data_IF_126574455536
#
_entry.id   IF_126574455536
#
_cell.length_a   1.000
_cell.length_b   1.000
_cell.length_c   1.000
_cell.angle_alpha   90.00
_cell.angle_beta   90.00
_cell.angle_gamma   90.00
#
_symmetry.space_group_name_H-M   'P 1'
#
loop_
_entity.id
_entity.type
_entity.pdbx_description
1 polymer ?
#
# COMPACT_ATOMS: atom_id res chain seq x y z
N UNK A 1 -19.37 -0.88 7.77
CA UNK A 1 -18.73 -1.61 7.70
C UNK A 1 -17.06 -1.63 7.85
N UNK A 2 -16.59 -1.74 9.49
CA UNK A 2 -14.94 -1.19 9.61
C UNK A 2 -14.24 -1.74 9.10
N UNK A 3 -13.17 -0.60 7.98
CA UNK A 3 -12.18 -0.96 7.16
C UNK A 3 -10.71 -0.80 7.83
N UNK A 4 -9.43 -1.36 7.51
CA UNK A 4 -8.38 -1.00 7.75
C UNK A 4 -7.96 -0.33 6.59
N UNK A 5 -6.72 0.47 6.86
CA UNK A 5 -6.27 1.20 5.88
C UNK A 5 -4.91 1.92 5.78
N UNK A 6 -4.12 1.37 5.08
CA UNK A 6 -2.28 1.63 4.93
C UNK A 6 -2.02 2.57 4.14
N UNK A 7 -1.60 3.68 4.73
CA UNK A 7 -0.58 5.11 4.01
C UNK A 7 0.53 4.86 4.21
N UNK A 8 0.64 5.22 2.71
CA UNK A 8 2.18 5.09 2.42
C UNK A 8 2.54 6.64 1.58
N UNK A 9 3.73 6.94 1.86
CA UNK A 9 4.52 8.13 1.10
C UNK A 9 5.44 7.65 0.27
N UNK A 10 5.69 8.24 -1.12
CA UNK A 10 6.44 7.98 -1.77
C UNK A 10 7.12 9.34 -2.24
N UNK A 11 8.43 8.98 -2.47
CA UNK A 11 9.07 10.58 -2.81
C UNK A 11 9.93 10.10 -3.50
N UNK A 12 10.33 10.93 -4.98
CA UNK A 12 11.15 11.00 -5.98
C UNK A 12 12.66 11.26 -5.60
N UNK A 13 13.36 11.16 -5.32
CA UNK A 13 15.09 11.79 -4.93
C UNK A 13 15.26 11.71 -6.33
N UNK A 14 14.87 11.38 -7.99
CA UNK A 14 15.41 11.31 -9.09
C UNK A 14 15.46 12.62 -9.46
N UNK A 15 16.11 12.79 -10.34
CA UNK A 15 16.46 13.95 -11.28
C UNK A 15 15.45 13.49 -12.49
N UNK A 16 14.43 13.04 -12.84
CA UNK A 16 13.93 12.96 -13.64
C UNK A 16 12.39 12.49 -13.50
N UNK A 17 11.45 12.49 -13.80
CA UNK A 17 9.93 12.33 -13.03
C UNK A 17 9.89 10.51 -13.43
N UNK A 18 9.23 10.11 -12.51
CA UNK A 18 9.01 8.44 -12.64
C UNK A 18 7.80 8.16 -12.14
N UNK A 19 7.10 6.58 -12.65
CA UNK A 19 5.95 6.22 -12.60
C UNK A 19 6.25 4.89 -12.02
N UNK A 20 5.27 4.85 -11.01
CA UNK A 20 5.08 3.14 -10.27
C UNK A 20 4.22 2.86 -10.12
N UNK A 21 4.13 1.80 -10.46
CA UNK A 21 2.90 0.61 -10.25
C UNK A 21 2.52 0.28 -8.98
N UNK A 22 1.40 0.76 -8.49
CA UNK A 22 1.36 0.36 -6.59
C UNK A 22 0.07 -0.83 -6.59
N UNK A 23 0.57 -2.10 -6.30
CA UNK A 23 -0.36 -3.04 -6.05
C UNK A 23 -0.97 -3.66 -4.44
N UNK A 24 -2.35 -3.83 -4.39
CA UNK A 24 -2.58 -4.16 -2.92
C UNK A 24 -2.73 -5.83 -3.27
N UNK A 25 -1.54 -6.67 -2.15
CA UNK A 25 -2.09 -8.29 -1.90
C UNK A 25 -2.40 -9.00 -0.78
N UNK A 26 -3.37 -8.87 -0.80
CA UNK A 26 -3.84 -9.99 0.66
C UNK A 26 -3.32 -11.03 0.78
N UNK A 27 -2.36 -11.24 1.87
CA UNK A 27 -1.51 -12.42 2.40
C UNK A 27 -2.18 -13.58 2.72
N UNK A 28 -3.64 -13.97 2.60
CA UNK A 28 -3.94 -14.60 2.91
C UNK A 28 -5.28 -15.54 1.64
N UNK A 29 -4.38 -14.89 0.57
CA UNK A 29 -4.68 -15.42 -0.64
C UNK A 29 -6.50 -14.84 -1.28
N UNK A 30 -6.79 -13.85 -0.15
CA UNK A 30 -7.96 -13.10 -0.87
C UNK A 30 -8.21 -12.10 -1.94
N UNK A 31 -8.85 -11.20 -2.89
CA UNK A 31 -8.49 -10.67 -4.05
C UNK A 31 -7.69 -9.73 -3.65
N UNK A 32 -7.06 -9.61 -5.03
CA UNK A 32 -5.70 -8.57 -5.04
C UNK A 32 -6.88 -7.52 -5.60
N UNK A 33 -5.87 -6.30 -5.03
CA UNK A 33 -6.97 -4.88 -5.62
C UNK A 33 -6.56 -4.19 -6.72
N UNK A 34 -6.93 -3.20 -7.72
CA UNK A 34 -6.65 -3.23 -9.11
C UNK A 34 -5.90 -2.04 -8.61
N UNK A 35 -4.35 -2.78 -9.40
CA UNK A 35 -3.23 -1.80 -9.28
C UNK A 35 -3.31 -0.54 -9.66
N UNK A 36 -2.72 0.80 -9.19
CA UNK A 36 -2.64 2.07 -9.68
C UNK A 36 -1.21 2.40 -9.99
N UNK A 37 -1.41 3.08 -11.37
CA UNK A 37 -0.33 3.76 -11.57
C UNK A 37 -0.14 5.37 -11.29
N UNK A 38 1.12 5.61 -10.83
CA UNK A 38 1.47 7.11 -9.89
C UNK A 38 2.21 7.37 -10.63
N UNK A 39 2.46 8.81 -11.34
CA UNK A 39 3.83 9.31 -11.76
C UNK A 39 3.88 10.48 -10.32
N UNK A 40 5.72 10.39 -10.56
CA UNK A 40 5.65 11.31 -9.61
C UNK A 40 7.46 11.98 -9.80
N UNK A 41 7.02 13.49 -9.95
CA UNK A 41 8.18 14.10 -10.40
C UNK A 41 9.51 14.68 -9.50
N UNK A 42 10.47 15.05 -9.94
CA UNK A 42 11.60 15.06 -9.23
C UNK A 42 11.81 16.08 -7.97
N UNK A 43 12.00 15.12 -6.65
CA UNK A 43 11.89 16.02 -5.63
C UNK A 43 10.44 15.99 -4.90
N UNK A 44 9.68 15.47 -5.98
CA UNK A 44 7.78 15.38 -5.35
C UNK A 44 7.75 14.15 -4.28
N UNK A 45 7.48 14.60 -3.82
CA UNK A 45 6.25 13.68 -2.25
C UNK A 45 4.32 13.24 -2.59
N UNK A 46 3.96 12.05 -2.92
CA UNK A 46 2.86 11.73 -3.33
C UNK A 46 2.31 11.23 -1.36
N UNK A 47 1.39 10.64 -1.21
CA UNK A 47 0.70 10.84 -0.31
C UNK A 47 -0.34 9.36 -0.77
N UNK A 48 -0.55 8.17 -0.61
CA UNK A 48 -0.97 7.45 -1.11
C UNK A 48 -2.17 6.30 0.36
N UNK A 49 -3.17 6.50 0.22
CA UNK A 49 -4.06 5.05 0.86
C UNK A 49 -4.53 3.94 0.39
N UNK A 50 -4.46 3.18 1.03
CA UNK A 50 -4.82 1.57 0.57
C UNK A 50 -6.22 1.46 1.46
N UNK A 51 -7.37 0.81 1.66
CA UNK A 51 -8.27 -0.09 2.79
C UNK A 51 -8.46 -1.50 1.85
N UNK A 52 -8.70 -1.89 2.94
CA UNK A 52 -8.96 -3.18 3.18
C UNK A 52 -9.99 -3.80 3.95
N UNK A 53 -10.41 -4.87 4.14
CA UNK A 53 -11.31 -5.43 5.54
C UNK A 53 -10.48 -5.41 6.75
N UNK A 54 -11.40 -5.22 7.99
CA UNK A 54 -10.57 -5.50 9.59
C UNK A 54 -9.88 -6.88 9.56
N UNK A 55 -9.99 -7.90 9.45
CA UNK A 55 -9.45 -9.10 9.57
C UNK A 55 -8.77 -9.89 8.35
N UNK A 56 -8.09 -9.33 7.58
CA UNK A 56 -7.28 -9.59 6.51
C UNK A 56 -5.46 -8.94 6.72
N UNK A 57 -4.51 -9.60 6.49
CA UNK A 57 -3.63 -8.81 6.35
C UNK A 57 -2.79 -8.81 4.89
N UNK A 58 -2.62 -7.74 4.97
CA UNK A 58 -2.40 -6.64 3.31
C UNK A 58 -0.55 -6.37 3.24
N UNK A 59 -0.30 -6.36 2.45
CA UNK A 59 1.17 -6.37 1.72
C UNK A 59 0.79 -5.05 0.60
N UNK A 60 1.56 -3.84 0.74
CA UNK A 60 1.64 -2.70 -0.82
C UNK A 60 3.27 -3.40 -1.52
N UNK A 61 2.73 -3.08 -2.38
CA UNK A 61 3.67 -3.65 -3.64
C UNK A 61 3.93 -2.37 -4.52
N UNK A 62 5.07 -1.70 -5.17
CA UNK A 62 5.31 -0.68 -5.74
C UNK A 62 6.39 -1.11 -6.40
N UNK A 63 6.18 -1.25 -7.62
CA UNK A 63 7.53 -1.41 -8.71
C UNK A 63 7.50 -0.29 -10.14
N UNK A 64 8.64 0.25 -10.04
CA UNK A 64 9.05 0.98 -10.94
C UNK A 64 8.63 0.89 -12.78
N UNK A 65 7.35 1.74 -12.89
CA UNK A 65 7.42 1.29 -14.55
C UNK A 65 8.52 1.65 -15.81
N UNK A 66 9.44 1.43 -15.31
CA UNK A 66 10.85 1.05 -16.06
C UNK A 66 11.74 -0.04 -15.76
N UNK A 67 11.40 -0.97 -15.26
CA UNK A 67 11.48 -2.11 -14.95
C UNK A 67 12.64 -2.37 -14.20
N UNK A 68 12.62 -2.63 -12.82
CA UNK A 68 13.36 -2.53 -11.89
C UNK A 68 13.37 -2.84 -10.50
N UNK A 69 13.48 -3.10 -9.23
CA UNK A 69 13.32 -3.83 -8.24
C UNK A 69 11.72 -3.62 -7.49
N UNK A 70 10.43 -3.99 -7.27
CA UNK A 70 10.02 -3.78 -6.35
C UNK A 70 10.31 -3.74 -4.81
N UNK A 71 9.53 -2.60 -4.32
CA UNK A 71 9.78 -2.20 -2.75
C UNK A 71 8.34 -3.00 -2.52
N UNK A 72 8.19 -3.65 -1.33
CA UNK A 72 6.86 -4.53 -0.30
C UNK A 72 6.86 -3.95 0.89
N UNK A 73 6.17 -3.23 1.27
CA UNK A 73 5.57 -3.14 2.83
C UNK A 73 4.75 -3.84 3.17
N UNK A 74 4.43 -4.13 4.63
CA UNK A 74 3.64 -4.99 5.12
C UNK A 74 4.74 -6.40 5.61
N UNK A 75 4.24 -7.67 5.62
CA UNK A 75 2.21 -7.14 5.96
C UNK A 75 1.85 -6.59 6.92
N UNK A 76 0.87 -5.87 6.76
CA UNK A 76 -0.20 -4.99 8.08
C UNK A 76 -1.38 -5.64 8.16
N UNK A 77 -1.41 -6.18 9.60
CA UNK A 77 -2.72 -7.11 9.43
C UNK A 77 -3.16 -6.53 10.86
N UNK A 78 -4.33 -5.81 10.54
CA UNK A 78 -5.91 -5.29 11.62
C UNK A 78 -6.52 -6.31 12.33
N UNK A 79 -6.04 -6.56 13.48
CA UNK A 79 -6.98 -7.17 14.20
C UNK A 79 -8.26 -6.50 14.79
N UNK A 80 -9.46 -6.88 14.72
CA UNK A 80 -10.09 -6.78 15.31
C UNK A 80 -10.02 -6.46 16.86
N UNK A 81 -9.38 -5.00 18.14
CA UNK A 81 -9.55 -5.13 19.58
C UNK A 81 -10.75 -5.71 19.77
N UNK A 82 -11.03 -6.52 19.97
CA UNK A 82 -11.95 -7.16 20.51
C UNK A 82 -11.99 -7.33 22.42
N UNK A 83 -10.84 -6.54 22.75
CA UNK A 83 -10.58 -6.12 24.12
C UNK A 83 -11.20 -4.88 24.59
N UNK A 84 -11.51 -4.28 23.99
CA UNK A 84 -13.01 -3.11 25.12
C UNK A 84 -13.70 -3.41 25.36
N UNK A 85 -14.70 -5.00 25.68
CA UNK A 85 -15.80 -4.99 25.99
C UNK A 85 -15.24 -5.67 27.20
N UNK A 86 -14.08 -5.23 27.78
CA UNK A 86 -13.98 -5.53 29.55
C UNK A 86 -14.02 -4.76 30.43
N UNK A 87 -15.20 -3.88 30.37
CA UNK A 87 -14.97 -3.29 32.05
C UNK A 87 -16.63 -2.64 32.18
#
# INVERSE_FOLDING_TARGET
MDVTSLQYTLTNSGEAAASYTISYLDVDGGPEGNPRTVSVGPGETVIGYFSGELQHCFTLQICPESGGDCVVLGPVCAEYTSGWMMY
#
